data_IF_102806505503
#
_entry.id   IF_102806505503
#
_cell.length_a   1.000
_cell.length_b   1.000
_cell.length_c   1.000
_cell.angle_alpha   90.00
_cell.angle_beta   90.00
_cell.angle_gamma   90.00
#
_symmetry.space_group_name_H-M   'P 1'
#
loop_
_entity.id
_entity.type
_entity.pdbx_description
1 polymer ?
#
# COMPACT_ATOMS: atom_id res chain seq x y z
N UNK A 1 -68.69 9.20 -23.37
CA UNK A 1 -67.84 9.63 -24.94
C UNK A 1 -66.47 10.09 -24.59
N UNK A 2 -65.61 10.23 -24.93
CA UNK A 2 -64.34 11.54 -24.34
C UNK A 2 -62.95 10.28 -24.67
N UNK A 3 -62.34 10.36 -26.10
CA UNK A 3 -61.58 9.92 -26.40
C UNK A 3 -60.21 10.27 -26.34
N UNK A 4 -59.37 9.93 -25.45
CA UNK A 4 -58.24 10.57 -25.48
C UNK A 4 -57.32 10.17 -26.39
N UNK A 5 -56.92 10.62 -27.40
CA UNK A 5 -56.21 10.32 -28.84
C UNK A 5 -54.25 10.72 -27.62
N UNK A 6 -53.62 9.44 -27.56
CA UNK A 6 -52.19 10.17 -27.09
C UNK A 6 -51.13 9.75 -28.44
N UNK A 7 -50.60 11.36 -28.65
CA UNK A 7 -49.83 11.22 -29.68
C UNK A 7 -48.41 10.29 -29.62
N UNK A 8 -48.02 9.33 -29.54
CA UNK A 8 -46.41 8.65 -29.14
C UNK A 8 -45.78 9.64 -30.19
N UNK A 9 -44.88 10.52 -30.20
CA UNK A 9 -43.34 10.99 -30.56
C UNK A 9 -42.73 10.46 -30.35
N UNK A 10 -42.21 9.45 -31.57
CA UNK A 10 -40.88 9.04 -31.46
C UNK A 10 -39.71 10.07 -32.34
N UNK A 11 -39.00 10.60 -31.22
CA UNK A 11 -37.50 11.04 -31.61
C UNK A 11 -36.73 9.50 -31.53
N UNK A 12 -35.95 9.86 -33.05
CA UNK A 12 -34.72 9.39 -32.51
C UNK A 12 -33.75 10.18 -32.14
N UNK A 13 -33.09 9.46 -30.86
CA UNK A 13 -31.85 10.06 -30.65
C UNK A 13 -30.73 9.07 -30.84
N UNK A 14 -30.47 9.82 -32.20
CA UNK A 14 -28.99 9.51 -32.67
C UNK A 14 -27.96 10.16 -31.92
N UNK A 15 -27.05 9.01 -31.97
CA UNK A 15 -26.50 9.20 -30.70
C UNK A 15 -25.14 10.11 -31.06
N UNK A 16 -24.33 10.36 -29.56
CA UNK A 16 -23.25 10.61 -29.54
C UNK A 16 -22.86 10.50 -27.38
N UNK A 17 -23.18 9.12 -26.84
CA UNK A 17 -21.96 8.82 -26.17
C UNK A 17 -20.56 8.71 -26.55
N UNK A 18 -20.08 9.62 -26.45
CA UNK A 18 -18.59 10.01 -27.14
C UNK A 18 -17.59 8.83 -25.92
N UNK A 19 -16.81 7.82 -26.59
CA UNK A 19 -16.49 6.58 -25.95
C UNK A 19 -15.57 7.50 -24.86
N UNK A 20 -15.35 7.58 -23.65
CA UNK A 20 -14.32 8.18 -22.47
C UNK A 20 -13.34 6.81 -23.11
N UNK A 21 -12.65 7.15 -23.95
CA UNK A 21 -10.94 7.16 -24.50
C UNK A 21 -10.13 6.39 -23.13
N UNK A 22 -10.22 5.19 -22.38
CA UNK A 22 -8.93 4.76 -21.51
C UNK A 22 -7.99 5.18 -21.30
N UNK A 23 -6.81 6.35 -22.87
CA UNK A 23 -5.85 6.14 -23.15
C UNK A 23 -5.51 7.46 -23.15
N UNK A 24 -6.26 8.71 -22.96
CA UNK A 24 -6.45 9.61 -22.85
C UNK A 24 -5.03 10.31 -21.20
N UNK A 25 -3.72 10.82 -22.03
CA UNK A 25 -2.70 11.09 -20.81
C UNK A 25 -3.54 12.33 -19.95
N UNK A 26 -3.04 12.61 -18.89
CA UNK A 26 -3.42 13.86 -18.25
C UNK A 26 -1.88 14.35 -17.67
N UNK A 27 -1.88 15.45 -17.95
CA UNK A 27 -0.41 16.34 -17.20
C UNK A 27 -1.17 17.36 -16.54
N UNK A 28 -0.95 17.23 -15.11
CA UNK A 28 -1.18 17.85 -13.92
C UNK A 28 -0.01 19.41 -14.16
N UNK A 29 -0.36 20.52 -14.33
CA UNK A 29 1.09 21.52 -14.09
C UNK A 29 0.27 22.72 -13.02
N UNK A 30 1.43 22.96 -11.96
CA UNK A 30 1.10 23.93 -11.26
C UNK A 30 2.12 25.20 -11.50
N UNK A 31 0.77 26.62 -12.06
CA UNK A 31 1.55 27.54 -12.35
C UNK A 31 1.18 28.71 -11.00
N UNK A 32 2.38 29.61 -11.47
CA UNK A 32 2.23 30.62 -10.70
C UNK A 32 1.17 32.00 -11.23
N UNK A 33 0.66 32.47 -10.66
CA UNK A 33 -0.07 33.64 -11.43
C UNK A 33 0.42 34.53 -12.60
N UNK A 34 1.59 34.41 -12.84
CA UNK A 34 2.68 35.00 -13.44
C UNK A 34 2.84 34.67 -15.34
N UNK A 35 2.70 33.15 -15.11
CA UNK A 35 2.76 32.28 -16.07
C UNK A 35 1.40 31.51 -16.93
N UNK A 36 1.72 31.63 -18.36
CA UNK A 36 -0.13 31.34 -18.58
C UNK A 36 0.49 29.95 -18.94
N UNK A 37 -0.70 28.85 -18.70
CA UNK A 37 -0.91 27.44 -18.63
C UNK A 37 -0.50 27.56 -20.43
N UNK A 38 0.32 26.25 -20.62
CA UNK A 38 0.93 25.28 -21.68
C UNK A 38 -0.24 24.95 -22.60
N UNK A 39 -0.46 24.77 -23.98
CA UNK A 39 -1.69 24.38 -24.67
C UNK A 39 -1.59 22.60 -24.22
N UNK A 40 -2.88 22.24 -24.30
CA UNK A 40 -3.08 20.89 -24.54
C UNK A 40 -2.62 20.43 -25.89
N UNK A 41 -2.21 19.31 -25.84
CA UNK A 41 -2.62 18.48 -27.66
C UNK A 41 -3.26 17.62 -28.08
N UNK A 42 -3.48 16.82 -28.77
CA UNK A 42 -4.72 16.03 -28.95
C UNK A 42 -4.13 14.63 -28.11
N UNK A 43 -3.15 14.25 -27.78
CA UNK A 43 -2.84 13.55 -27.62
C UNK A 43 -2.74 13.34 -25.81
N UNK A 44 -2.75 14.66 -24.94
CA UNK A 44 -2.42 14.96 -24.03
C UNK A 44 -2.92 16.06 -23.21
N UNK A 45 -4.30 15.93 -22.40
CA UNK A 45 -4.94 17.10 -21.68
C UNK A 45 -3.87 17.48 -20.75
N UNK A 46 -3.65 19.16 -20.78
CA UNK A 46 -3.25 19.82 -19.55
C UNK A 46 -4.03 20.00 -18.90
N UNK A 47 -3.78 20.10 -17.66
CA UNK A 47 -4.66 21.18 -16.84
C UNK A 47 -3.89 21.67 -15.88
N UNK A 48 -4.31 23.33 -15.77
CA UNK A 48 -3.51 23.82 -14.62
C UNK A 48 -3.72 23.93 -13.32
N UNK A 49 -3.01 23.89 -12.70
CA UNK A 49 -3.58 24.61 -11.14
C UNK A 49 -2.44 25.52 -10.79
N UNK A 50 -3.93 26.66 -9.88
CA UNK A 50 -2.88 27.73 -9.58
C UNK A 50 -2.27 27.47 -8.39
N UNK A 51 -1.13 27.81 -8.27
CA UNK A 51 0.11 28.18 -6.72
C UNK A 51 -0.81 28.91 -5.81
N UNK A 52 -1.50 29.18 -5.06
CA UNK A 52 -2.12 30.05 -4.60
C UNK A 52 -0.73 31.16 -3.49
N UNK A 53 0.01 30.41 -3.07
CA UNK A 53 1.19 30.64 -1.94
C UNK A 53 3.02 29.94 -2.50
N UNK A 54 3.57 30.57 -3.21
CA UNK A 54 4.81 30.03 -4.05
C UNK A 54 5.55 28.88 -2.61
N UNK A 55 5.46 29.78 -1.70
CA UNK A 55 6.59 29.07 -0.75
C UNK A 55 5.84 28.34 0.54
N UNK A 56 4.69 27.97 -0.11
CA UNK A 56 3.71 26.99 0.68
C UNK A 56 3.72 25.72 0.46
N UNK A 57 3.62 24.43 1.07
CA UNK A 57 3.21 22.99 0.83
C UNK A 57 1.37 23.23 0.45
N UNK A 58 1.13 23.06 -0.81
CA UNK A 58 -0.58 22.74 -1.11
C UNK A 58 -1.36 22.09 0.06
N UNK A 59 -1.70 22.81 0.15
CA UNK A 59 -3.37 21.90 1.22
C UNK A 59 -3.40 20.66 1.29
N UNK A 60 -3.60 20.05 0.14
CA UNK A 60 -3.69 18.84 -0.36
C UNK A 60 -2.16 17.83 -0.61
N UNK A 61 -1.04 18.54 -0.07
CA UNK A 61 0.32 17.93 -0.10
C UNK A 61 0.68 18.14 1.45
N UNK A 62 0.10 18.37 2.30
CA UNK A 62 0.10 18.80 3.95
C UNK A 62 0.11 17.06 4.47
N UNK A 63 1.01 17.14 4.72
CA UNK A 63 1.12 15.32 5.71
C UNK A 63 0.46 15.71 7.43
N UNK A 64 -0.34 15.35 7.44
CA UNK A 64 -1.38 15.40 8.65
C UNK A 64 -0.37 14.70 9.44
N UNK A 65 -0.29 16.14 10.78
CA UNK A 65 0.83 15.75 11.75
C UNK A 65 1.89 17.06 11.96
N UNK A 66 2.34 17.53 10.95
CA UNK A 66 3.17 18.67 10.87
C UNK A 66 3.09 20.11 11.80
N UNK A 67 4.16 20.55 12.67
CA UNK A 67 2.87 21.69 13.63
C UNK A 67 3.03 22.80 13.29
N UNK A 68 2.75 23.00 11.74
CA UNK A 68 1.99 24.14 11.43
C UNK A 68 0.92 23.61 10.55
N UNK A 69 0.56 22.19 10.81
CA UNK A 69 -1.14 21.90 10.54
C UNK A 69 -1.81 22.02 12.05
N UNK A 70 -1.16 22.27 13.11
CA UNK A 70 -2.25 22.29 14.38
C UNK A 70 -2.83 23.45 14.76
N UNK A 71 -4.44 23.30 15.09
CA UNK A 71 -4.81 24.16 15.43
C UNK A 71 -4.35 25.14 16.13
N UNK A 72 -4.82 26.49 15.96
CA UNK A 72 -4.22 27.71 17.22
C UNK A 72 -4.47 27.41 18.28
N UNK A 73 -6.08 26.88 18.61
CA UNK A 73 -6.39 26.45 20.17
C UNK A 73 -5.36 25.42 20.52
N UNK A 74 -5.13 24.55 19.91
CA UNK A 74 -3.99 23.55 20.32
C UNK A 74 -3.11 23.81 20.92
N UNK A 75 -2.17 24.64 20.10
CA UNK A 75 -0.53 25.66 19.89
C UNK A 75 -1.06 26.21 21.56
N UNK A 76 -1.75 26.79 21.61
CA UNK A 76 -2.54 27.93 23.14
C UNK A 76 -2.54 26.81 23.91
N UNK A 77 -3.41 25.96 24.04
CA UNK A 77 -3.48 24.67 25.24
C UNK A 77 -2.21 24.35 25.73
N UNK A 78 -1.29 23.82 24.75
CA UNK A 78 -0.28 23.41 24.39
C UNK A 78 0.57 24.96 25.39
N UNK A 79 1.16 25.96 24.93
CA UNK A 79 1.76 27.02 25.67
C UNK A 79 1.20 27.23 27.52
N UNK A 80 0.03 27.34 27.48
CA UNK A 80 -0.31 27.17 28.88
C UNK A 80 0.38 26.18 29.75
N UNK A 81 0.19 24.80 29.10
CA UNK A 81 0.81 23.66 30.03
C UNK A 81 2.58 23.77 30.14
N UNK A 82 3.16 24.77 29.55
CA UNK A 82 4.44 24.87 29.52
C UNK A 82 4.87 25.53 30.73
N UNK A 83 5.02 24.84 31.60
CA UNK A 83 5.23 25.62 33.31
C UNK A 83 4.33 25.19 34.37
N UNK A 84 3.59 24.53 34.04
CA UNK A 84 2.10 23.66 34.82
C UNK A 84 3.23 22.52 35.03
N UNK A 85 4.06 22.37 36.39
CA UNK A 85 4.18 21.27 36.97
C UNK A 85 3.70 21.00 38.49
N UNK A 86 3.22 19.49 38.82
CA UNK A 86 2.60 19.50 39.96
C UNK A 86 2.01 17.90 39.65
N UNK A 87 1.04 17.94 40.92
CA UNK A 87 0.39 16.56 41.45
C UNK A 87 -0.76 17.01 39.59
N UNK A 88 -1.24 16.06 38.57
CA UNK A 88 -2.16 16.33 38.20
C UNK A 88 -1.67 17.14 36.91
N UNK A 89 -0.33 17.38 36.76
CA UNK A 89 -0.32 17.68 35.68
C UNK A 89 0.12 17.03 34.39
N UNK A 90 0.47 17.43 33.06
CA UNK A 90 0.82 16.52 32.24
C UNK A 90 2.35 16.56 31.90
N UNK A 91 2.53 17.27 32.80
CA UNK A 91 4.85 17.43 32.95
C UNK A 91 4.64 16.46 33.91
N UNK A 92 6.09 15.89 32.84
CA UNK A 92 6.71 14.81 34.03
C UNK A 92 7.82 15.47 35.23
N UNK A 93 8.20 16.88 34.44
CA UNK A 93 9.17 17.51 35.81
C UNK A 93 8.24 17.85 36.77
N UNK A 94 9.21 17.53 38.10
CA UNK A 94 9.17 18.02 39.26
C UNK A 94 7.91 17.15 40.44
N UNK A 95 7.96 17.32 41.42
CA UNK A 95 7.19 16.31 42.46
C UNK A 95 5.72 16.19 42.03
N UNK A 96 5.23 14.96 41.96
CA UNK A 96 4.07 14.60 41.16
C UNK A 96 3.59 14.15 40.30
N UNK A 97 4.72 14.90 39.20
CA UNK A 97 4.33 14.89 37.58
C UNK A 97 3.81 13.38 37.07
N UNK A 98 4.18 11.97 38.02
CA UNK A 98 4.25 10.54 37.79
C UNK A 98 2.47 10.74 37.76
N UNK A 99 1.67 11.25 38.26
CA UNK A 99 -0.06 11.12 38.60
C UNK A 99 -0.75 11.93 38.01
N UNK A 100 -0.24 12.41 36.97
CA UNK A 100 -1.36 13.29 35.76
C UNK A 100 -1.15 12.33 34.37
N UNK A 101 -0.72 12.99 33.37
CA UNK A 101 -0.93 12.53 31.99
C UNK A 101 0.25 11.40 31.40
N UNK A 102 1.22 10.53 32.71
CA UNK A 102 1.69 9.32 32.32
C UNK A 102 1.76 8.38 31.63
N UNK A 103 0.07 7.92 31.30
CA UNK A 103 -0.07 7.06 30.38
C UNK A 103 -0.02 7.34 29.31
N UNK A 104 -0.37 8.34 28.80
CA UNK A 104 -0.27 9.32 27.31
C UNK A 104 0.82 9.02 27.31
N UNK A 105 1.87 9.72 28.19
CA UNK A 105 3.07 10.10 27.76
C UNK A 105 4.25 8.45 27.66
N UNK A 106 3.66 7.84 27.90
CA UNK A 106 4.27 5.84 27.64
C UNK A 106 4.15 5.87 26.63
N UNK A 107 2.37 5.76 25.95
CA UNK A 107 2.00 5.89 24.38
C UNK A 107 2.62 6.49 23.22
N UNK A 108 2.90 7.31 24.01
CA UNK A 108 3.35 8.59 22.55
C UNK A 108 5.09 8.08 22.45
N UNK A 109 5.68 8.01 23.62
CA UNK A 109 7.00 7.12 23.70
C UNK A 109 7.29 5.54 22.77
N UNK A 110 5.86 5.25 23.13
CA UNK A 110 5.72 3.84 22.23
C UNK A 110 5.35 3.73 20.51
N UNK A 111 4.61 4.90 20.68
CA UNK A 111 4.14 5.58 19.18
C UNK A 111 5.55 5.74 18.34
N UNK A 112 6.27 6.67 19.26
CA UNK A 112 7.60 6.86 18.62
C UNK A 112 8.58 6.25 17.89
N UNK A 113 8.72 4.89 19.30
CA UNK A 113 9.84 4.26 18.97
C UNK A 113 9.43 3.00 17.53
N UNK A 114 7.52 2.97 17.48
CA UNK A 114 7.07 2.33 16.25
C UNK A 114 7.52 2.95 15.05
N UNK A 115 7.21 4.47 15.23
CA UNK A 115 7.43 5.09 13.83
C UNK A 115 9.55 5.30 13.79
N UNK A 116 9.74 5.08 14.67
CA UNK A 116 11.14 5.53 14.37
C UNK A 116 12.09 5.22 13.05
N UNK A 117 12.85 5.96 12.96
CA UNK A 117 13.49 5.57 11.29
C UNK A 117 14.17 3.80 11.13
N UNK A 118 14.72 3.53 12.36
CA UNK A 118 15.64 2.27 12.57
C UNK A 118 14.35 1.01 12.33
N UNK A 119 13.34 0.80 12.71
CA UNK A 119 12.08 0.05 12.63
C UNK A 119 11.95 -0.29 10.98
N UNK A 120 11.25 1.47 10.84
CA UNK A 120 11.11 0.92 9.01
C UNK A 120 11.70 0.51 8.02
N UNK A 121 13.13 1.54 8.38
CA UNK A 121 14.39 0.71 7.56
C UNK A 121 13.88 -0.80 7.85
N UNK A 122 14.22 -1.05 9.25
CA UNK A 122 14.44 -2.58 9.29
C UNK A 122 12.72 -3.63 8.32
N UNK A 123 11.73 -3.04 8.37
CA UNK A 123 10.33 -3.29 7.65
C UNK A 123 10.99 -3.75 6.48
N UNK A 124 11.62 -2.54 5.95
CA UNK A 124 11.41 -2.53 4.28
C UNK A 124 12.60 -3.30 4.08
N UNK A 125 13.78 -3.72 4.39
CA UNK A 125 14.66 -4.47 4.33
C UNK A 125 14.58 -5.94 4.58
N UNK A 126 13.26 -6.51 5.56
CA UNK A 126 13.10 -7.57 5.92
C UNK A 126 12.06 -8.10 4.83
N UNK A 127 11.37 -6.58 4.02
CA UNK A 127 10.52 -7.44 2.83
C UNK A 127 11.21 -7.79 1.91
N UNK A 128 12.15 -6.85 1.13
CA UNK A 128 12.87 -7.03 0.09
C UNK A 128 13.86 -7.89 0.32
N UNK A 129 14.38 -8.72 1.63
CA UNK A 129 14.65 -9.87 2.12
C UNK A 129 14.04 -10.97 1.63
N UNK A 130 12.66 -10.60 1.92
CA UNK A 130 11.75 -12.01 1.54
C UNK A 130 11.09 -12.15 0.09
N UNK A 131 11.30 -10.96 -0.23
CA UNK A 131 11.36 -10.87 -2.06
C UNK A 131 12.40 -11.71 -2.79
N UNK A 132 13.22 -11.52 -2.25
CA UNK A 132 14.68 -12.14 -2.63
C UNK A 132 14.64 -13.39 -2.27
N UNK A 133 14.34 -14.34 -1.15
CA UNK A 133 14.08 -15.36 -0.92
C UNK A 133 13.14 -16.40 -1.21
N UNK A 134 11.57 -15.31 -1.83
CA UNK A 134 10.91 -15.72 -2.54
C UNK A 134 11.52 -16.57 -4.07
N UNK A 135 12.02 -15.48 -4.59
CA UNK A 135 12.66 -15.98 -6.22
C UNK A 135 13.63 -16.97 -5.79
N UNK A 136 14.31 -17.20 -4.85
CA UNK A 136 15.34 -18.13 -4.59
C UNK A 136 14.77 -19.92 -4.64
N UNK A 137 13.55 -19.35 -3.84
CA UNK A 137 12.55 -21.18 -3.53
C UNK A 137 11.73 -21.43 -5.04
N UNK A 138 11.54 -20.48 -5.54
CA UNK A 138 10.75 -21.14 -6.84
C UNK A 138 11.81 -21.42 -8.04
N UNK A 139 13.32 -20.81 -7.80
CA UNK A 139 14.16 -21.40 -9.19
C UNK A 139 14.75 -22.82 -8.11
N UNK A 140 14.71 -23.06 -6.76
CA UNK A 140 15.22 -24.31 -6.01
C UNK A 140 14.31 -25.08 -6.75
N UNK A 141 12.58 -24.75 -6.27
CA UNK A 141 11.88 -26.01 -6.88
C UNK A 141 12.06 -26.15 -8.37
N UNK A 142 11.94 -25.24 -8.95
CA UNK A 142 12.67 -25.72 -10.34
C UNK A 142 13.56 -26.85 -10.99
N UNK A 143 14.74 -26.09 -10.13
CA UNK A 143 15.86 -27.22 -10.25
C UNK A 143 15.95 -28.62 -9.94
N UNK A 144 14.80 -28.25 -8.48
CA UNK A 144 14.34 -29.51 -7.78
C UNK A 144 13.72 -30.63 -8.49
N UNK A 145 12.54 -30.12 -9.10
CA UNK A 145 12.20 -30.80 -10.48
C UNK A 145 12.51 -31.24 -11.12
N UNK A 146 13.59 -30.51 -11.95
CA UNK A 146 14.12 -31.17 -12.93
C UNK A 146 15.46 -31.95 -12.93
N UNK A 147 15.91 -31.77 -11.73
CA UNK A 147 17.11 -33.26 -11.11
C UNK A 147 15.51 -34.52 -10.97
N UNK A 148 14.67 -34.22 -10.03
CA UNK A 148 13.72 -35.67 -10.01
C UNK A 148 13.62 -36.08 -11.36
N UNK A 149 12.94 -35.75 -12.20
CA UNK A 149 12.49 -35.88 -13.84
C UNK A 149 14.02 -36.79 -14.22
N UNK A 150 15.30 -36.35 -14.19
CA UNK A 150 16.34 -36.90 -14.63
C UNK A 150 17.01 -38.14 -13.61
N UNK A 151 16.33 -38.17 -12.56
CA UNK A 151 16.56 -39.68 -11.63
C UNK A 151 15.63 -40.25 -12.14
N UNK A 152 14.52 -39.85 -12.69
CA UNK A 152 13.24 -40.88 -12.91
C UNK A 152 13.71 -41.70 -14.17
N UNK A 153 13.77 -40.64 -15.36
CA UNK A 153 14.82 -41.17 -16.32
C UNK A 153 15.80 -42.14 -15.83
N UNK A 154 16.88 -41.63 -15.47
CA UNK A 154 17.91 -42.47 -15.39
C UNK A 154 17.79 -44.07 -14.73
N UNK A 155 16.77 -44.38 -13.40
CA UNK A 155 16.40 -45.41 -13.39
C UNK A 155 15.66 -45.83 -14.19
N UNK A 156 14.71 -45.68 -14.95
CA UNK A 156 14.41 -46.29 -15.99
C UNK A 156 15.18 -46.96 -17.11
N UNK A 157 15.98 -45.88 -17.73
CA UNK A 157 17.02 -46.69 -17.63
C UNK A 157 17.93 -47.55 -17.92
N UNK A 158 17.94 -48.04 -16.08
CA UNK A 158 18.69 -48.68 -15.50
C UNK A 158 17.78 -50.01 -15.51
N UNK A 159 16.24 -49.87 -15.51
CA UNK A 159 15.37 -51.17 -14.82
C UNK A 159 15.21 -51.79 -16.24
N UNK A 160 15.60 -50.89 -17.29
CA UNK A 160 15.12 -51.50 -18.50
C UNK A 160 16.72 -52.25 -18.79
N UNK A 161 17.71 -51.83 -18.62
CA UNK A 161 18.62 -52.87 -18.67
C UNK A 161 19.16 -54.09 -17.74
N UNK A 162 18.47 -53.74 -16.46
CA UNK A 162 18.53 -55.26 -15.76
C UNK A 162 17.02 -56.21 -16.02
N UNK A 163 16.22 -56.01 -17.15
CA UNK A 163 15.28 -56.74 -17.39
C UNK A 163 13.77 -56.93 -16.36
N UNK A 164 13.97 -55.77 -15.43
CA UNK A 164 12.72 -55.35 -14.41
C UNK A 164 12.21 -54.38 -15.29
N UNK A 165 10.60 -54.98 -15.03
CA UNK A 165 9.64 -53.42 -15.54
C UNK A 165 9.73 -52.17 -14.57
N UNK A 166 9.57 -51.43 -15.26
CA UNK A 166 10.01 -50.03 -14.54
C UNK A 166 8.42 -49.70 -13.36
N UNK A 167 9.00 -49.50 -12.13
CA UNK A 167 7.65 -49.69 -11.34
C UNK A 167 7.55 -47.87 -11.73
N UNK A 168 6.40 -47.32 -11.69
CA UNK A 168 5.55 -46.65 -11.85
C UNK A 168 5.05 -45.77 -10.63
N UNK A 169 5.76 -44.96 -10.12
CA UNK A 169 5.35 -43.83 -8.81
C UNK A 169 4.34 -43.56 -8.79
N UNK A 170 2.79 -43.79 -9.64
CA UNK A 170 2.04 -43.12 -9.45
C UNK A 170 0.90 -43.72 -8.18
N UNK A 171 2.10 -44.15 -6.82
CA UNK A 171 1.32 -45.07 -5.64
C UNK A 171 0.96 -44.04 -5.16
N UNK A 172 -0.38 -43.93 -4.63
CA UNK A 172 -1.00 -42.82 -3.95
C UNK A 172 -0.02 -42.51 -2.19
N UNK A 173 -0.20 -41.60 -1.49
CA UNK A 173 0.57 -41.68 -0.41
C UNK A 173 0.54 -42.28 0.54
N UNK A 174 1.48 -43.07 1.22
CA UNK A 174 1.47 -44.23 1.92
C UNK A 174 0.42 -44.30 2.88
N UNK A 175 -0.55 -45.03 3.66
CA UNK A 175 -1.11 -44.20 5.02
C UNK A 175 -0.13 -44.12 6.28
N UNK A 176 -0.23 -43.34 6.94
CA UNK A 176 0.65 -43.48 7.98
C UNK A 176 0.73 -44.42 8.78
N UNK A 177 2.34 -44.45 9.00
CA UNK A 177 2.48 -45.80 10.33
C UNK A 177 1.73 -45.30 11.13
N UNK A 178 1.19 -46.56 12.00
CA UNK A 178 0.43 -46.30 13.63
C UNK A 178 1.50 -45.80 14.60
N UNK A 179 0.77 -44.99 16.05
CA UNK A 179 1.70 -44.48 16.51
C UNK A 179 1.99 -45.43 17.54
N UNK A 180 3.14 -45.12 17.98
CA UNK A 180 4.05 -45.90 18.80
C UNK A 180 3.11 -46.22 20.55
N UNK A 181 2.87 -47.57 21.01
CA UNK A 181 2.08 -47.47 21.93
C UNK A 181 2.75 -47.17 23.33
#
# INVERSE_FOLDING_TARGET
MRKLALAFFLLPVAGAAQAQDANTAVNIVYITEDEQCPPSTEEVITVCGLLEEQFRIPSALRQPGGPANRAWTDRVRELRTVGESGTLSCSPAGAGGFTGCTQELIAAAYRDRQNAPARRFGQIIEAARADRLATIDEAAAAEQARVEQIEREYEARLARERGEDPVTQDQPPAEPLPAPR
#
